data_IF_124947519233
#
_entry.id   IF_124947519233
#
_cell.length_a   1.000
_cell.length_b   1.000
_cell.length_c   1.000
_cell.angle_alpha   90.00
_cell.angle_beta   90.00
_cell.angle_gamma   90.00
#
_symmetry.space_group_name_H-M   'P 1'
#
loop_
_entity.id
_entity.type
_entity.pdbx_description
1 polymer ?
#
# COMPACT_ATOMS: atom_id res chain seq x y z
N UNK A 1 -2.75 -15.81 -8.44
CA UNK A 1 -2.65 -16.59 -7.25
C UNK A 1 -3.28 -15.71 -6.27
N UNK A 2 -3.82 -14.83 -5.68
CA UNK A 2 -4.68 -14.33 -4.04
C UNK A 2 -6.09 -14.37 -5.10
N UNK A 3 -6.47 -14.03 -6.09
CA UNK A 3 -7.61 -14.36 -6.68
C UNK A 3 -8.50 -15.94 -6.95
N UNK A 4 -7.11 -16.71 -7.26
CA UNK A 4 -7.33 -18.28 -7.42
C UNK A 4 -7.74 -18.28 -5.78
N UNK A 5 -7.53 -18.37 -4.89
CA UNK A 5 -7.77 -18.87 -3.28
C UNK A 5 -8.56 -18.38 -2.98
N UNK A 6 -9.37 -16.62 -3.12
CA UNK A 6 -9.98 -16.00 -2.73
C UNK A 6 -11.15 -16.62 -3.43
N UNK A 7 -11.45 -16.46 -4.55
CA UNK A 7 -12.58 -16.63 -6.22
C UNK A 7 -12.78 -15.03 -6.30
N UNK A 8 -12.33 -14.39 -5.88
CA UNK A 8 -12.09 -12.48 -5.87
C UNK A 8 -12.00 -12.88 -7.74
N UNK A 9 -12.98 -11.92 -8.69
CA UNK A 9 -12.80 -11.48 -9.86
C UNK A 9 -11.88 -10.04 -9.90
N UNK A 10 -10.97 -10.17 -10.80
CA UNK A 10 -9.78 -9.44 -11.19
C UNK A 10 -10.70 -8.74 -12.31
N UNK A 11 -10.98 -6.72 -12.03
CA UNK A 11 -11.11 -5.58 -13.53
C UNK A 11 -10.06 -5.62 -13.61
N UNK A 12 -9.55 -5.48 -14.97
CA UNK A 12 -8.51 -4.66 -15.08
C UNK A 12 -9.03 -3.42 -16.02
N UNK A 13 -8.61 -2.14 -15.39
CA UNK A 13 -9.43 -0.73 -15.95
C UNK A 13 -8.09 -0.52 -17.22
N UNK A 14 -8.83 -0.12 -18.60
CA UNK A 14 -7.96 0.46 -19.87
C UNK A 14 -7.12 1.02 -19.16
N UNK A 15 -5.96 1.50 -20.29
CA UNK A 15 -4.71 2.51 -20.19
C UNK A 15 -5.15 3.11 -21.66
N UNK A 16 -5.13 4.33 -22.10
CA UNK A 16 -4.63 5.15 -23.21
C UNK A 16 -3.76 4.60 -24.25
N UNK A 17 -3.77 5.06 -25.30
CA UNK A 17 -1.89 4.77 -25.72
C UNK A 17 -1.11 5.57 -25.67
N UNK A 18 -1.99 6.55 -25.17
CA UNK A 18 -0.63 7.66 -24.13
C UNK A 18 0.14 7.27 -22.98
N UNK A 19 -0.83 5.71 -22.14
CA UNK A 19 -0.34 5.43 -20.88
C UNK A 19 -1.14 5.91 -20.15
N UNK A 20 -2.32 6.75 -19.91
CA UNK A 20 -3.17 7.18 -18.96
C UNK A 20 -4.03 6.18 -18.52
N UNK A 21 -4.77 6.21 -16.95
CA UNK A 21 -5.35 5.35 -16.92
C UNK A 21 -6.96 5.69 -17.70
N UNK A 22 -8.01 4.76 -18.48
CA UNK A 22 -8.83 5.20 -18.92
C UNK A 22 -10.14 5.83 -17.84
N UNK A 23 -10.57 6.83 -17.00
CA UNK A 23 -11.13 7.59 -15.93
C UNK A 23 -12.55 6.73 -16.31
N UNK A 24 -12.83 6.87 -17.51
CA UNK A 24 -14.41 6.55 -18.01
C UNK A 24 -14.64 4.79 -18.07
N UNK A 25 -13.75 4.12 -18.15
CA UNK A 25 -13.32 3.00 -18.05
C UNK A 25 -13.51 2.49 -16.44
N UNK A 26 -12.53 2.90 -15.78
CA UNK A 26 -13.21 2.49 -14.47
C UNK A 26 -14.29 3.46 -13.56
N UNK A 27 -15.27 4.60 -14.10
CA UNK A 27 -16.06 4.54 -13.38
C UNK A 27 -17.21 3.54 -13.71
N UNK A 28 -17.14 2.99 -15.27
CA UNK A 28 -17.82 1.65 -16.01
C UNK A 28 -17.97 0.32 -14.71
N UNK A 29 -16.42 0.54 -14.32
CA UNK A 29 -15.97 -1.41 -13.63
C UNK A 29 -15.98 -0.81 -12.05
N UNK A 30 -15.59 -0.01 -11.30
CA UNK A 30 -15.82 0.04 -10.29
C UNK A 30 -17.49 0.14 -9.92
N UNK A 31 -17.88 -0.53 -8.76
CA UNK A 31 -19.17 -0.47 -8.59
C UNK A 31 -19.13 -0.87 -6.98
N UNK A 32 -20.30 -1.01 -6.26
CA UNK A 32 -20.81 -1.84 -5.42
C UNK A 32 -19.99 -2.90 -4.96
N UNK A 33 -19.72 -3.62 -5.83
CA UNK A 33 -18.83 -4.79 -5.60
C UNK A 33 -17.81 -4.58 -5.66
N UNK A 34 -16.90 -3.79 -5.79
CA UNK A 34 -15.50 -3.42 -5.49
C UNK A 34 -15.26 -3.53 -4.22
N UNK A 35 -14.42 -4.44 -3.65
CA UNK A 35 -13.63 -4.78 -2.49
C UNK A 35 -12.65 -3.83 -2.51
N UNK A 36 -11.45 -3.62 -3.53
CA UNK A 36 -10.77 -3.19 -3.52
C UNK A 36 -9.87 -2.47 -5.37
N UNK A 37 -9.26 -1.16 -4.68
CA UNK A 37 -8.77 -0.66 -6.31
C UNK A 37 -6.96 -0.47 -6.03
N UNK A 38 -6.52 -1.07 -6.92
CA UNK A 38 -5.48 -1.18 -6.48
C UNK A 38 -4.70 -0.52 -7.66
N UNK A 39 -3.95 0.53 -7.38
CA UNK A 39 -3.32 1.22 -9.00
C UNK A 39 -1.92 1.60 -8.36
N UNK A 40 -1.19 2.07 -9.25
CA UNK A 40 0.21 2.76 -9.35
C UNK A 40 0.21 4.13 -9.15
N UNK A 41 0.68 4.88 -8.01
CA UNK A 41 0.83 6.11 -8.06
C UNK A 41 1.57 7.35 -9.45
N UNK A 42 2.94 6.14 -9.93
CA UNK A 42 3.67 7.00 -11.58
C UNK A 42 4.19 5.58 -11.86
N UNK A 43 3.84 5.16 -12.91
CA UNK A 43 4.29 4.18 -13.83
C UNK A 43 5.69 4.08 -14.14
N UNK A 44 6.02 2.79 -13.90
CA UNK A 44 7.64 2.23 -13.93
C UNK A 44 7.62 2.51 -15.04
N UNK A 45 7.36 2.25 -16.17
CA UNK A 45 7.26 1.93 -17.75
C UNK A 45 7.31 3.49 -18.63
N UNK A 46 6.74 3.89 -17.75
CA UNK A 46 6.01 5.40 -19.10
C UNK A 46 6.13 6.54 -18.27
N UNK A 47 6.67 6.49 -16.92
CA UNK A 47 6.56 7.74 -15.46
C UNK A 47 5.15 8.73 -16.13
N UNK A 48 4.24 7.86 -15.97
CA UNK A 48 2.72 8.56 -16.14
C UNK A 48 2.35 8.67 -15.10
N UNK A 49 1.85 10.29 -14.71
CA UNK A 49 1.50 9.73 -13.17
C UNK A 49 -0.15 10.03 -13.52
N UNK A 50 -0.56 8.97 -12.24
CA UNK A 50 -2.06 8.32 -12.80
C UNK A 50 -2.47 9.63 -11.88
N UNK A 51 -4.09 9.98 -11.81
CA UNK A 51 -4.57 10.76 -11.47
C UNK A 51 -5.24 9.99 -9.83
N UNK A 52 -4.62 10.00 -9.04
CA UNK A 52 -4.22 9.47 -7.52
C UNK A 52 -5.95 9.94 -6.73
N UNK A 53 -5.96 11.02 -6.58
CA UNK A 53 -7.34 11.49 -5.82
C UNK A 53 -8.56 11.28 -6.76
N UNK A 54 -8.72 11.47 -8.17
CA UNK A 54 -9.56 10.91 -8.65
C UNK A 54 -10.16 9.92 -8.25
N UNK A 55 -9.33 8.41 -8.56
CA UNK A 55 -9.18 7.23 -8.56
C UNK A 55 -10.00 6.80 -7.17
N UNK A 56 -8.94 7.49 -5.77
CA UNK A 56 -9.51 7.24 -4.80
C UNK A 56 -10.83 7.73 -4.15
N UNK A 57 -11.49 8.90 -4.71
CA UNK A 57 -12.16 9.62 -4.91
C UNK A 57 -13.65 8.76 -4.91
N UNK A 58 -13.40 8.17 -6.51
CA UNK A 58 -14.16 6.81 -7.07
C UNK A 58 -14.48 5.81 -6.10
N UNK A 59 -13.27 5.34 -6.07
CA UNK A 59 -13.69 3.86 -5.15
C UNK A 59 -14.60 4.48 -4.10
N UNK A 60 -13.62 5.45 -3.62
CA UNK A 60 -14.61 6.21 -1.76
C UNK A 60 -16.03 6.19 -1.96
N UNK A 61 -16.98 6.52 -3.28
CA UNK A 61 -18.24 6.30 -3.60
C UNK A 61 -18.50 5.40 -3.81
N UNK A 62 -18.14 4.38 -3.40
CA UNK A 62 -19.02 2.96 -3.60
C UNK A 62 -18.55 2.22 -2.41
N UNK A 63 -17.32 2.79 -1.65
CA UNK A 63 -17.34 1.86 -0.45
C UNK A 63 -16.16 1.10 -0.68
N UNK A 64 -15.12 0.94 -1.57
CA UNK A 64 -14.56 0.29 -2.22
C UNK A 64 -12.86 1.06 -1.66
N UNK A 65 -11.93 -0.23 -0.84
CA UNK A 65 -10.36 0.36 -0.45
C UNK A 65 -10.00 0.68 -1.20
N UNK A 66 -8.70 1.60 -1.14
CA UNK A 66 -7.66 1.55 -2.13
C UNK A 66 -6.41 1.00 -1.83
N UNK A 67 -5.69 0.59 -2.68
CA UNK A 67 -4.40 0.46 -2.22
C UNK A 67 -3.33 1.30 -3.41
N UNK A 68 -2.61 2.20 -2.80
CA UNK A 68 -1.75 2.92 -4.10
C UNK A 68 -0.12 2.34 -4.12
N UNK A 69 0.50 1.85 -4.96
CA UNK A 69 1.62 1.99 -5.21
C UNK A 69 2.31 2.84 -5.38
N UNK A 70 2.69 3.47 -4.46
CA UNK A 70 3.95 4.61 -4.99
C UNK A 70 5.12 4.61 -4.68
N UNK A 71 5.59 3.12 -5.67
CA UNK A 71 7.29 2.96 -5.41
C UNK A 71 7.94 3.06 -6.38
N UNK A 72 7.56 4.61 -7.45
CA UNK A 72 8.15 5.42 -7.92
C UNK A 72 7.84 6.71 -7.76
N UNK A 73 6.69 7.22 -7.30
CA UNK A 73 6.55 8.41 -6.67
C UNK A 73 7.03 9.27 -5.67
N UNK A 74 7.25 7.80 -4.56
CA UNK A 74 7.90 8.30 -3.42
C UNK A 74 9.15 9.43 -3.40
N UNK A 75 9.76 8.87 -4.39
CA UNK A 75 11.09 9.40 -4.88
C UNK A 75 11.09 11.03 -5.67
N UNK A 76 9.74 11.19 -6.36
CA UNK A 76 9.55 12.02 -7.50
C UNK A 76 8.66 13.05 -7.08
N UNK A 77 7.76 12.84 -5.99
CA UNK A 77 6.73 13.53 -5.65
C UNK A 77 6.73 14.05 -4.01
N UNK A 78 6.14 15.48 -3.87
CA UNK A 78 6.13 15.49 -2.54
C UNK A 78 4.50 14.47 -1.88
N UNK A 79 5.10 13.35 -1.45
CA UNK A 79 3.81 12.63 -0.49
C UNK A 79 3.41 13.27 0.71
N UNK A 80 1.96 13.65 0.84
CA UNK A 80 0.84 13.67 1.87
C UNK A 80 -0.26 12.62 1.88
N UNK A 81 0.41 11.45 2.36
CA UNK A 81 -0.74 10.23 1.86
C UNK A 81 -1.97 10.68 3.28
N UNK A 82 -2.19 11.10 4.22
CA UNK A 82 -3.09 11.12 4.74
C UNK A 82 -3.96 12.54 3.68
N UNK A 83 -3.53 13.40 3.29
CA UNK A 83 -4.05 14.42 2.39
C UNK A 83 -4.35 13.71 1.33
N UNK A 84 -3.72 13.18 0.56
CA UNK A 84 -4.32 12.28 -0.60
C UNK A 84 -5.29 11.26 -0.18
N UNK A 85 -5.42 10.69 1.12
CA UNK A 85 -6.97 10.35 1.57
C UNK A 85 -6.61 8.68 1.18
N UNK A 86 -5.78 8.17 0.79
CA UNK A 86 -5.91 6.69 0.09
C UNK A 86 -5.53 5.87 1.42
N UNK A 87 -6.27 4.41 1.46
CA UNK A 87 -6.25 3.78 2.70
C UNK A 87 -5.25 3.03 2.91
N UNK A 88 -4.17 2.38 1.77
CA UNK A 88 -3.49 1.74 2.09
C UNK A 88 -2.55 3.06 1.01
N UNK A 89 -0.38 3.17 1.22
CA UNK A 89 0.49 3.36 0.43
C UNK A 89 1.42 2.40 0.61
N UNK A 90 1.79 1.78 -0.59
CA UNK A 90 3.04 1.19 -0.49
C UNK A 90 4.53 1.71 -0.94
N UNK A 91 5.57 1.40 -0.89
CA UNK A 91 7.15 1.68 -1.48
C UNK A 91 8.08 0.93 -1.01
N UNK A 92 8.89 0.79 -1.86
CA UNK A 92 9.93 0.09 -1.74
C UNK A 92 11.51 1.50 -1.61
N UNK A 93 12.21 0.63 -0.11
CA UNK A 93 13.63 1.63 0.14
C UNK A 93 14.62 2.10 -0.88
N UNK A 94 14.88 0.63 -1.67
CA UNK A 94 15.77 0.89 -2.48
C UNK A 94 15.58 1.41 -3.81
N UNK A 95 14.33 2.07 -4.18
CA UNK A 95 13.71 3.41 -4.96
C UNK A 95 14.02 5.00 -4.18
N UNK A 96 14.31 5.18 -3.20
CA UNK A 96 14.67 6.29 -2.33
C UNK A 96 15.54 6.51 -1.87
N UNK A 97 16.87 5.63 -2.56
CA UNK A 97 17.99 6.04 -1.90
C UNK A 97 18.54 5.15 -0.41
N UNK A 98 17.82 4.63 -0.24
CA UNK A 98 17.74 3.52 0.81
C UNK A 98 18.20 2.09 0.63
N UNK A 99 19.19 1.69 1.20
CA UNK A 99 19.34 -0.02 1.35
C UNK A 99 18.35 -1.09 0.55
N UNK A 100 18.61 -1.55 0.34
CA UNK A 100 17.71 -2.78 -0.43
C UNK A 100 17.30 -3.77 1.00
N UNK A 101 16.06 -4.56 1.05
CA UNK A 101 15.20 -4.82 1.92
C UNK A 101 14.69 -4.37 2.99
N UNK A 102 14.59 -3.62 2.82
CA UNK A 102 14.13 -2.42 4.08
C UNK A 102 12.35 -1.74 2.57
N UNK A 103 11.16 -1.68 3.04
CA UNK A 103 9.99 -0.99 2.68
C UNK A 103 8.67 -0.11 3.23
N UNK A 104 7.99 0.07 2.74
CA UNK A 104 6.96 1.07 3.65
C UNK A 104 5.78 0.52 3.64
N UNK A 105 5.00 0.25 4.59
CA UNK A 105 3.45 -0.03 4.26
C UNK A 105 2.47 1.26 5.04
N UNK A 106 2.05 2.11 4.41
CA UNK A 106 1.22 3.07 5.05
C UNK A 106 -0.14 2.12 5.14
N UNK A 107 -1.13 2.19 6.15
CA UNK A 107 -2.39 2.17 6.40
C UNK A 107 -3.01 2.38 7.24
N UNK A 108 -4.49 3.19 7.03
CA UNK A 108 -5.08 3.49 8.03
C UNK A 108 -5.40 2.88 9.11
N UNK A 109 -5.27 3.50 10.16
CA UNK A 109 -5.13 2.53 11.59
C UNK A 109 -6.20 2.10 11.93
N UNK A 110 -7.00 2.46 11.54
CA UNK A 110 -8.65 1.74 11.89
C UNK A 110 -8.66 0.34 11.13
N UNK A 111 -8.13 0.36 9.69
CA UNK A 111 -8.51 -0.67 8.83
C UNK A 111 -7.06 -1.62 9.15
N UNK A 112 -6.36 -1.15 9.69
CA UNK A 112 -4.93 -2.40 10.26
C UNK A 112 -5.80 -2.97 10.96
N UNK A 113 -6.23 -2.17 12.43
CA UNK A 113 -6.95 -2.96 13.51
C UNK A 113 -7.61 -3.84 13.58
N UNK A 114 -8.38 -3.92 11.96
CA UNK A 114 -9.39 -5.12 11.65
C UNK A 114 -8.73 -6.08 10.99
N UNK A 115 -7.55 -5.78 10.21
CA UNK A 115 -6.56 -7.11 9.58
C UNK A 115 -6.08 -8.22 10.58
N UNK A 116 -6.15 -9.45 10.50
CA UNK A 116 -5.93 -10.49 10.80
C UNK A 116 -3.65 -10.46 11.03
N UNK A 117 -2.81 -10.79 11.88
CA UNK A 117 -1.59 -10.85 11.04
C UNK A 117 -1.53 -11.33 9.99
N UNK A 118 -0.96 -11.01 9.17
CA UNK A 118 0.20 -11.82 8.13
C UNK A 118 0.83 -13.23 8.34
N UNK A 119 1.82 -12.85 9.25
CA UNK A 119 3.04 -13.96 9.63
C UNK A 119 2.82 -13.88 11.12
N UNK A 120 3.21 -14.75 12.13
CA UNK A 120 3.54 -15.14 13.25
C UNK A 120 5.08 -15.13 13.33
N UNK A 121 5.35 -14.96 14.70
CA UNK A 121 7.13 -14.48 15.05
C UNK A 121 6.94 -13.66 16.50
N UNK A 122 8.43 -13.64 17.00
CA UNK A 122 8.78 -12.76 17.95
C UNK A 122 8.01 -11.31 18.14
N UNK A 123 7.93 -10.37 19.09
CA UNK A 123 7.44 -9.08 18.79
C UNK A 123 5.98 -8.77 18.42
N UNK A 124 5.05 -9.55 17.67
CA UNK A 124 4.38 -8.78 17.46
C UNK A 124 3.19 -9.96 17.83
N UNK A 125 3.03 -10.85 19.36
CA UNK A 125 2.41 -11.56 19.84
C UNK A 125 2.29 -11.08 21.13
N UNK A 126 1.25 -10.78 21.46
CA UNK A 126 0.78 -9.95 22.87
C UNK A 126 0.89 -11.21 23.91
N UNK A 127 0.10 -12.55 23.87
CA UNK A 127 -0.07 -13.68 24.63
C UNK A 127 -0.26 -15.07 23.97
N UNK A 128 0.73 -15.94 24.57
CA UNK A 128 0.46 -16.96 23.68
C UNK A 128 -0.11 -18.27 24.93
N UNK A 129 -0.76 -19.47 24.01
CA UNK A 129 -1.70 -20.42 25.43
C UNK A 129 -1.00 -21.11 24.05
N UNK A 130 -2.05 -22.73 24.72
CA UNK A 130 -1.77 -23.93 23.44
C UNK A 130 -3.01 -23.67 22.74
N UNK A 131 -3.81 -23.33 23.15
CA UNK A 131 -5.36 -23.07 22.64
C UNK A 131 -5.14 -21.63 21.80
N UNK A 132 -4.74 -20.63 22.09
CA UNK A 132 -4.93 -19.64 21.33
C UNK A 132 -3.62 -18.52 21.85
N UNK A 133 -3.84 -17.46 20.50
CA UNK A 133 -2.79 -16.52 20.52
C UNK A 133 -3.49 -15.08 20.41
N UNK A 134 -2.99 -14.29 21.13
CA UNK A 134 -3.47 -12.97 20.99
C UNK A 134 -1.80 -12.11 20.14
N UNK A 135 -2.44 -10.78 19.60
CA UNK A 135 -1.32 -9.48 18.72
C UNK A 135 -1.09 -8.83 19.44
N UNK A 136 -0.15 -7.60 19.28
CA UNK A 136 -0.15 -6.80 19.34
C UNK A 136 -0.80 -5.85 18.56
N UNK A 137 -1.23 -4.90 18.74
CA UNK A 137 -1.84 -3.88 17.78
C UNK A 137 -0.60 -3.25 17.34
N UNK A 138 -1.43 -2.79 16.10
CA UNK A 138 -0.74 -2.11 14.64
C UNK A 138 0.20 -1.23 15.21
N UNK A 139 1.74 -1.22 14.51
CA UNK A 139 2.52 -1.31 13.56
C UNK A 139 2.80 -3.01 14.05
N UNK A 140 3.14 -2.94 15.24
CA UNK A 140 3.79 -4.24 15.66
C UNK A 140 3.08 -5.77 15.24
N UNK A 141 1.77 -5.93 15.43
CA UNK A 141 1.31 -7.10 14.84
C UNK A 141 1.61 -7.45 12.94
N UNK A 142 1.94 -6.36 12.05
CA UNK A 142 2.83 -6.80 11.29
C UNK A 142 4.08 -6.86 10.96
N UNK A 143 4.70 -6.76 12.05
CA UNK A 143 6.31 -6.77 11.84
C UNK A 143 6.73 -7.88 12.85
N UNK A 144 6.74 -9.03 12.09
CA UNK A 144 7.07 -10.56 12.99
C UNK A 144 8.36 -10.68 12.77
N UNK A 145 8.92 -10.93 14.20
CA UNK A 145 10.40 -11.04 13.94
C UNK A 145 11.22 -10.11 14.52
N UNK A 146 12.76 -10.09 14.40
CA UNK A 146 13.71 -8.98 15.04
C UNK A 146 13.65 -8.38 13.86
N UNK A 147 13.71 -6.74 13.60
CA UNK A 147 13.09 -5.82 12.33
C UNK A 147 14.48 -5.64 11.62
N UNK A 148 14.36 -5.38 10.20
CA UNK A 148 15.85 -5.09 9.68
C UNK A 148 16.57 -3.71 9.82
N UNK A 149 17.37 -3.79 11.57
CA UNK A 149 17.68 -2.52 11.76
C UNK A 149 18.12 -1.60 11.25
N UNK A 150 19.35 -2.47 10.30
CA UNK A 150 20.92 -1.45 9.67
C UNK A 150 19.81 -1.00 8.26
N UNK A 151 19.01 -1.45 7.49
CA UNK A 151 18.31 -1.17 6.41
C UNK A 151 17.22 -0.30 6.92
N UNK A 152 16.27 -0.06 8.04
CA UNK A 152 15.59 1.07 8.44
C UNK A 152 16.14 2.44 9.32
N UNK A 153 17.64 2.02 10.02
CA UNK A 153 18.14 3.03 9.89
C UNK A 153 18.88 3.82 8.79
N UNK A 154 19.02 3.05 7.63
CA UNK A 154 19.63 3.73 6.54
C UNK A 154 18.28 4.04 5.14
N UNK A 155 17.17 3.79 5.71
CA UNK A 155 15.90 4.58 5.37
C UNK A 155 15.51 5.72 5.90
N UNK A 156 16.14 5.80 6.99
CA UNK A 156 15.74 7.25 7.82
C UNK A 156 16.75 7.97 7.36
N UNK A 157 18.14 7.89 7.04
CA UNK A 157 19.15 8.77 6.58
C UNK A 157 18.90 9.00 5.09
N UNK A 158 18.24 8.05 4.24
CA UNK A 158 17.78 8.27 2.80
C UNK A 158 16.52 9.45 3.06
N UNK A 159 15.83 9.13 3.96
CA UNK A 159 14.48 10.39 4.17
C UNK A 159 14.82 11.91 4.54
N UNK A 160 16.10 11.59 5.12
CA UNK A 160 16.64 13.06 5.88
C UNK A 160 17.42 13.70 4.45
N UNK A 161 18.41 13.02 3.87
CA UNK A 161 18.79 13.84 2.54
C UNK A 161 17.76 13.90 1.60
N UNK A 162 16.58 13.14 1.34
CA UNK A 162 15.45 13.94 0.36
C UNK A 162 15.04 15.41 0.67
N UNK A 163 14.88 15.99 2.38
CA UNK A 163 14.17 17.10 2.81
C UNK A 163 15.04 17.94 2.61
N UNK A 164 16.58 17.70 2.22
CA UNK A 164 17.16 18.94 2.42
C UNK A 164 17.28 19.37 0.68
#
# INVERSE_FOLDING_TARGET
MLAQRTGAHIKVVAVDDEGNIDLGDAERKISQDTALLAFTHVSNGLGTINPAEKLIALARSVGALTLVDGAQAALHLPLEVQKLGCDFYVFSGHKVYAPTGIGVLYGRYDLLCELPPWQGGGEMIEHVTFEQSTYQLPPYRFEAGTPNIADTIGLGAAIDYLQT
#
